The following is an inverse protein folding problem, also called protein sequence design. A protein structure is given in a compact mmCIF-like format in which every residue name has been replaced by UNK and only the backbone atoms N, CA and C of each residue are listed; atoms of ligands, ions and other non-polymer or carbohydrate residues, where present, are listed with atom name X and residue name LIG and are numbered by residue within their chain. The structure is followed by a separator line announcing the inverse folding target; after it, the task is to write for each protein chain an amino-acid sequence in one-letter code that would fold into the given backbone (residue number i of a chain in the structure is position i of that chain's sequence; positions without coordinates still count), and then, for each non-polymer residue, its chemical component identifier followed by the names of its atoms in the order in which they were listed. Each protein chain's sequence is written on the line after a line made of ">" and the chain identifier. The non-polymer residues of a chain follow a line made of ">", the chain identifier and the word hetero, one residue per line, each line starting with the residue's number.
data_IF_334436787574
#
_entry.id   IF_334436787574
#
_cell.length_a   1.000
_cell.length_b   1.000
_cell.length_c   1.000
_cell.angle_alpha   90.00
_cell.angle_beta   90.00
_cell.angle_gamma   90.00
#
_symmetry.space_group_name_H-M   'P 1'
#
loop_
_entity.id
_entity.type
_entity.pdbx_description
1 polymer ?
#
# COMPACT_ATOMS: atom_id res chain seq x y z
N UNK A 1 9.65 14.24 5.21
CA UNK A 1 8.60 12.89 4.87
C UNK A 1 8.32 13.03 3.17
N UNK A 2 7.86 13.72 2.45
CA UNK A 2 7.62 14.10 0.74
C UNK A 2 8.69 13.87 0.05
N UNK A 3 9.66 13.85 0.39
CA UNK A 3 10.65 13.41 -0.66
C UNK A 3 11.03 11.95 -0.25
N UNK A 4 10.58 10.69 0.25
CA UNK A 4 10.89 9.89 0.97
C UNK A 4 9.55 9.07 -0.14
N UNK A 5 8.42 9.39 0.49
CA UNK A 5 7.18 9.10 0.12
C UNK A 5 7.49 9.40 -1.73
N UNK A 6 7.76 10.09 -2.61
CA UNK A 6 8.12 10.82 -3.75
C UNK A 6 8.85 9.95 -4.59
N UNK A 7 9.85 9.45 -3.87
CA UNK A 7 10.98 8.13 -4.40
C UNK A 7 10.37 7.02 -4.72
N UNK A 8 9.64 6.91 -3.60
CA UNK A 8 8.97 5.39 -3.14
C UNK A 8 7.94 5.61 -4.92
N UNK A 9 6.99 6.26 -4.68
CA UNK A 9 6.44 6.56 -6.41
C UNK A 9 6.85 6.46 -7.22
N UNK A 10 7.60 7.42 -7.29
CA UNK A 10 8.79 7.77 -8.60
C UNK A 10 9.32 6.03 -8.82
N UNK A 11 9.76 5.21 -8.17
CA UNK A 11 10.15 3.94 -8.37
C UNK A 11 9.12 3.14 -8.97
N UNK A 12 8.07 2.81 -8.69
CA UNK A 12 6.86 2.30 -9.04
C UNK A 12 6.14 3.39 -10.12
N UNK A 13 6.24 3.98 -10.87
CA UNK A 13 5.67 4.84 -11.95
C UNK A 13 5.75 4.58 -13.19
N UNK A 14 4.70 4.24 -13.91
CA UNK A 14 5.09 3.75 -15.75
C UNK A 14 6.53 4.46 -16.29
N UNK A 15 7.31 5.46 -15.56
CA UNK A 15 8.07 6.03 -16.78
C UNK A 15 9.73 5.21 -15.75
N UNK A 16 9.50 4.59 -14.92
CA UNK A 16 10.47 3.83 -14.14
C UNK A 16 11.39 3.50 -15.56
N UNK A 17 12.24 2.85 -15.67
CA UNK A 17 13.09 1.78 -16.26
C UNK A 17 12.82 0.45 -16.11
N UNK A 18 12.08 0.16 -14.64
CA UNK A 18 11.59 -0.60 -14.34
C UNK A 18 9.93 -1.35 -14.39
N UNK A 19 9.56 -0.44 -15.30
CA UNK A 19 8.22 -0.44 -15.27
C UNK A 19 7.44 -1.82 -16.35
N UNK A 20 7.31 -2.33 -16.05
CA UNK A 20 6.46 -3.85 -16.60
C UNK A 20 5.45 -3.68 -15.88
N UNK A 21 4.18 -4.38 -16.60
CA UNK A 21 2.23 -4.11 -16.48
C UNK A 21 2.49 -4.89 -15.12
N UNK A 22 3.19 -6.16 -14.72
CA UNK A 22 3.06 -6.96 -13.46
C UNK A 22 3.93 -6.62 -12.50
N UNK A 23 4.00 -5.51 -11.69
CA UNK A 23 4.44 -4.87 -10.70
C UNK A 23 4.44 -5.79 -9.49
N UNK A 24 3.59 -6.52 -9.45
CA UNK A 24 3.40 -6.97 -7.94
C UNK A 24 2.93 -8.45 -7.68
N UNK A 25 3.17 -8.95 -9.01
CA UNK A 25 3.09 -10.33 -9.23
C UNK A 25 4.78 -11.24 -9.30
N UNK A 26 5.30 -10.08 -8.98
CA UNK A 26 7.00 -10.50 -8.89
C UNK A 26 8.09 -9.47 -8.11
N UNK A 27 9.20 -9.35 -8.36
CA UNK A 27 10.09 -8.96 -7.62
C UNK A 27 10.16 -7.26 -7.12
N UNK A 28 9.45 -6.55 -8.27
CA UNK A 28 9.27 -5.50 -7.79
C UNK A 28 8.52 -4.87 -6.74
N UNK A 29 7.36 -5.91 -6.55
CA UNK A 29 6.45 -5.48 -5.14
C UNK A 29 7.08 -6.08 -3.72
N UNK A 30 8.04 -6.85 -3.90
CA UNK A 30 9.08 -7.44 -2.64
C UNK A 30 10.04 -6.62 -2.92
N UNK A 31 10.50 -5.79 -3.78
CA UNK A 31 11.63 -4.50 -3.57
C UNK A 31 10.90 -3.36 -3.51
N UNK A 32 9.83 -3.03 -3.42
CA UNK A 32 8.99 -2.07 -2.98
C UNK A 32 8.80 -2.48 -1.27
N UNK A 33 8.03 -3.50 -1.01
CA UNK A 33 7.70 -3.47 0.35
C UNK A 33 9.15 -3.53 0.81
N UNK A 34 10.68 -4.04 0.76
CA UNK A 34 11.53 -4.16 1.50
C UNK A 34 12.01 -2.74 1.70
N UNK A 35 12.44 -1.64 0.78
CA UNK A 35 12.43 -0.58 0.53
C UNK A 35 11.40 0.50 1.90
N UNK A 36 10.46 0.38 1.58
CA UNK A 36 9.56 0.60 2.09
C UNK A 36 9.67 0.40 3.83
N UNK A 37 9.67 -0.93 4.51
CA UNK A 37 10.29 -1.38 5.37
C UNK A 37 11.42 -1.03 5.81
N UNK A 38 12.34 -0.77 5.18
CA UNK A 38 13.77 0.04 5.71
C UNK A 38 13.11 1.56 6.25
N UNK A 39 11.98 1.97 5.51
CA UNK A 39 12.15 3.34 5.77
C UNK A 39 10.97 3.58 7.09
N UNK A 40 10.39 2.63 7.18
CA UNK A 40 9.10 2.42 8.16
C UNK A 40 9.15 1.30 8.72
N UNK A 41 9.65 0.75 9.53
CA UNK A 41 10.45 -0.35 9.67
C UNK A 41 8.79 -0.93 10.72
N UNK A 42 8.66 0.14 11.63
CA UNK A 42 7.32 -0.49 12.74
C UNK A 42 5.83 -0.25 12.16
N UNK A 43 5.45 0.20 10.52
CA UNK A 43 4.72 -0.02 9.85
C UNK A 43 4.09 -1.00 9.88
N UNK A 44 4.47 -1.92 9.30
CA UNK A 44 3.70 -3.40 9.46
C UNK A 44 3.68 -4.16 11.01
N UNK A 45 4.27 -3.85 11.84
CA UNK A 45 3.71 -4.26 13.37
C UNK A 45 2.45 -3.37 13.63
N UNK A 46 2.57 -2.15 13.39
CA UNK A 46 1.16 -1.15 13.48
C UNK A 46 0.13 -2.06 12.61
N UNK A 47 0.18 -1.95 11.44
CA UNK A 47 -0.74 -2.47 10.52
C UNK A 47 -1.34 -3.82 11.18
N UNK A 48 -0.32 -4.49 11.57
CA UNK A 48 -1.32 -6.41 11.92
C UNK A 48 -1.41 -6.15 13.33
N UNK A 49 -1.37 -5.00 14.36
CA UNK A 49 -1.79 -4.69 15.19
C UNK A 49 -3.48 -4.48 15.29
N UNK A 50 -3.62 -3.89 14.30
CA UNK A 50 -4.80 -2.76 13.92
C UNK A 50 -5.75 -4.16 13.01
N UNK A 51 -5.01 -5.04 12.32
CA UNK A 51 -5.43 -5.95 11.17
C UNK A 51 -4.82 -7.45 11.43
N UNK A 52 -5.35 -8.52 12.76
CA UNK A 52 -4.49 -9.33 13.26
C UNK A 52 -4.81 -10.32 12.09
N UNK A 53 -3.56 -10.97 11.45
CA UNK A 53 -3.53 -12.01 10.30
C UNK A 53 -3.60 -11.17 8.66
N UNK A 54 -3.15 -9.67 8.76
CA UNK A 54 -3.73 -9.13 7.70
C UNK A 54 -2.62 -10.18 6.60
N UNK A 55 -3.15 -9.94 5.28
CA UNK A 55 -2.21 -11.31 4.61
C UNK A 55 -0.99 -9.99 3.87
N UNK A 56 -0.03 -10.91 3.28
CA UNK A 56 1.17 -9.80 2.44
C UNK A 56 0.82 -9.03 1.37
N UNK A 57 -0.34 -9.08 0.68
CA UNK A 57 -1.08 -8.36 -0.37
C UNK A 57 -2.02 -7.24 0.63
N UNK A 58 -2.96 -7.37 1.73
CA UNK A 58 -3.11 -6.27 2.38
C UNK A 58 -2.03 -5.69 3.05
N UNK A 59 -1.26 -6.15 3.93
CA UNK A 59 -0.33 -5.39 4.04
C UNK A 59 0.25 -4.32 3.18
N UNK A 60 0.50 -4.69 1.71
CA UNK A 60 1.41 -4.02 0.48
C UNK A 60 0.38 -2.88 0.08
N UNK A 61 -1.26 -3.13 -0.13
CA UNK A 61 -2.32 -2.09 -0.36
C UNK A 61 -2.37 -1.00 0.80
N UNK A 62 -1.76 -1.14 1.83
CA UNK A 62 -1.96 -0.74 3.15
C UNK A 62 -0.71 0.15 2.95
N UNK A 63 0.63 -0.31 2.72
CA UNK A 63 1.75 0.34 2.00
C UNK A 63 1.66 1.77 1.36
N UNK A 64 0.73 1.22 0.11
CA UNK A 64 0.74 2.15 -0.92
C UNK A 64 -0.13 3.49 -0.87
N UNK A 65 -1.54 2.33 -0.22
CA UNK A 65 -2.40 3.56 0.42
C UNK A 65 -1.57 4.74 1.10
N UNK A 66 -0.70 4.16 2.10
CA UNK A 66 -0.64 5.39 3.01
C UNK A 66 0.13 6.17 2.61
N UNK A 67 1.33 5.88 1.11
CA UNK A 67 2.17 6.59 0.53
C UNK A 67 1.31 7.95 -0.21
N UNK A 68 -0.36 7.73 -0.73
CA UNK A 68 -0.78 8.45 -1.21
C UNK A 68 -1.43 8.01 -2.32
N UNK A 69 -1.20 6.83 -2.78
CA UNK A 69 -1.05 5.90 -3.87
C UNK A 69 -3.38 5.84 -4.32
N UNK A 70 -3.95 6.47 -5.76
CA UNK A 70 -5.01 6.29 -5.63
C UNK A 70 -5.46 4.86 -6.58
N UNK A 71 -6.52 4.85 -6.35
CA UNK A 71 -7.06 3.38 -6.47
C UNK A 71 -6.79 2.99 -7.72
N UNK A 72 -6.89 4.21 -9.06
CA UNK A 72 -6.58 3.49 -10.42
C UNK A 72 -4.65 3.87 -10.15
N UNK A 73 -4.16 4.02 -9.36
CA UNK A 73 -2.93 3.99 -9.48
C UNK A 73 -2.48 2.26 -8.74
N UNK A 74 -3.30 2.04 -7.69
CA UNK A 74 -3.12 0.65 -7.39
C UNK A 74 -3.45 -0.32 -8.02
N UNK A 75 -4.56 -0.29 -8.71
CA UNK A 75 -5.18 -0.95 -9.83
C UNK A 75 -4.39 -1.31 -11.06
N UNK A 76 -3.56 -0.67 -11.83
CA UNK A 76 -2.35 -0.90 -12.41
C UNK A 76 -1.14 -1.27 -11.45
N UNK A 77 -0.93 -1.20 -10.61
CA UNK A 77 0.10 -1.57 -9.81
C UNK A 77 0.16 -3.18 -9.83
N UNK A 78 -1.05 -3.43 -9.06
CA UNK A 78 -1.68 -4.56 -8.94
C UNK A 78 -2.05 -5.55 -10.26
N UNK A 79 -2.09 -5.51 -11.31
CA UNK A 79 -2.41 -6.00 -12.05
C UNK A 79 -3.85 -6.85 -11.83
N UNK A 80 -4.84 -6.21 -11.01
CA UNK A 80 -5.77 -6.69 -10.50
C UNK A 80 -6.73 -5.72 -10.78
N UNK A 81 -7.95 -6.23 -11.55
CA UNK A 81 -9.41 -5.58 -11.76
C UNK A 81 -9.81 -4.31 -10.08
N UNK A 82 -10.08 -3.43 -11.08
CA UNK A 82 -10.74 -2.54 -9.80
C UNK A 82 -11.63 -3.14 -9.04
N UNK A 83 -12.75 -3.26 -9.24
CA UNK A 83 -13.57 -4.45 -8.50
C UNK A 83 -12.71 -5.16 -7.49
N UNK A 84 -11.26 -6.32 -7.87
CA UNK A 84 -10.37 -6.57 -6.54
C UNK A 84 -10.07 -5.70 -5.57
N UNK A 85 -9.29 -4.60 -5.88
CA UNK A 85 -8.74 -3.31 -5.35
C UNK A 85 -9.78 -2.98 -4.20
N UNK A 86 -10.82 -2.53 -4.51
CA UNK A 86 -12.38 -2.07 -3.91
C UNK A 86 -12.33 -3.07 -2.91
N UNK A 87 -12.45 -4.58 -3.30
CA UNK A 87 -12.66 -5.71 -2.22
C UNK A 87 -11.83 -6.04 -1.03
N UNK A 88 -10.16 -5.64 -1.48
CA UNK A 88 -9.50 -5.42 -0.70
C UNK A 88 -9.46 -4.40 0.06
N UNK A 89 -9.54 -3.00 0.16
CA UNK A 89 -9.97 -1.87 0.74
C UNK A 89 -11.21 -1.90 1.19
N UNK A 90 -12.30 -2.67 1.24
CA UNK A 90 -13.21 -3.06 2.13
C UNK A 90 -12.68 -3.94 3.35
N UNK A 91 -11.73 -5.13 2.95
CA UNK A 91 -11.63 -5.84 3.67
C UNK A 91 -11.14 -5.27 4.93
N UNK A 92 -9.82 -4.58 4.79
CA UNK A 92 -9.04 -3.91 5.21
C UNK A 92 -9.79 -3.33 6.32
N UNK A 93 -10.73 -2.25 5.95
CA UNK A 93 -11.69 -1.43 6.57
C UNK A 93 -12.17 -2.10 7.24
N UNK A 94 -12.46 -3.10 7.17
CA UNK A 94 -13.94 -3.75 7.91
C UNK A 94 -12.80 -4.53 9.18
N UNK A 95 -11.84 -4.97 8.77
CA UNK A 95 -11.10 -5.58 9.68
C UNK A 95 -10.27 -4.26 10.97
N UNK A 96 -9.84 -3.39 10.47
CA UNK A 96 -9.69 -2.36 11.01
C UNK A 96 -11.28 -1.40 12.03
N UNK A 97 -11.96 -1.95 11.27
CA UNK A 97 -13.11 -1.12 12.28
C UNK A 97 -13.51 0.05 12.00
N UNK A 98 -13.22 0.64 10.51
CA UNK A 98 -13.18 1.69 10.25
C UNK A 98 -14.46 1.82 10.37
N UNK A 99 -15.62 3.20 10.34
CA UNK A 99 -16.90 2.99 10.15
C UNK A 99 -16.74 3.65 8.62
N UNK A 100 -16.10 4.45 7.72
CA UNK A 100 -15.71 4.89 6.32
C UNK A 100 -14.92 4.79 6.17
N UNK A 101 -14.71 4.17 4.00
CA UNK A 101 -13.36 4.14 3.46
C UNK A 101 -12.87 5.36 3.47
N UNK A 102 -13.25 6.40 3.33
CA UNK A 102 -12.36 7.29 3.66
C UNK A 102 -11.50 7.57 4.38
N UNK A 103 -11.38 7.41 5.65
CA UNK A 103 -10.44 7.19 6.95
C UNK A 103 -9.18 6.35 7.03
N UNK A 104 -9.61 5.36 6.02
CA UNK A 104 -8.33 4.46 6.05
C UNK A 104 -7.26 4.88 5.21
N UNK A 105 -7.13 5.74 4.37
CA UNK A 105 -5.60 6.50 4.26
C UNK A 105 -5.70 7.89 5.22
N UNK A 106 -6.65 8.40 5.91
CA UNK A 106 -5.94 9.05 7.38
C UNK A 106 -5.81 8.24 8.06
N UNK A 107 -5.99 7.05 8.55
CA UNK A 107 -5.39 6.13 9.46
C UNK A 107 -4.17 5.34 9.09
N UNK A 108 -4.40 4.89 7.90
CA UNK A 108 -3.04 4.62 7.44
C UNK A 108 -1.70 5.40 7.30
N UNK A 109 -2.16 6.89 7.11
CA UNK A 109 -0.62 7.77 7.18
C UNK A 109 -0.78 8.33 8.79
N UNK A 110 -1.56 8.14 9.51
CA UNK A 110 -1.31 8.43 10.81
C UNK A 110 0.02 7.20 11.32
N UNK A 111 -0.08 6.32 11.15
CA UNK A 111 0.96 5.04 11.29
C UNK A 111 2.36 5.19 10.84
N UNK A 112 1.92 5.72 9.36
CA UNK A 112 3.44 6.48 8.83
C UNK A 112 4.33 7.61 8.95
N UNK A 113 3.43 8.30 10.04
CA UNK A 113 3.72 9.48 10.17
C UNK A 113 4.05 9.30 12.01
N UNK A 114 3.50 8.11 12.40
CA UNK A 114 4.20 8.10 13.83
C UNK A 114 4.55 7.29 14.43
#
# INVERSE_FOLDING_TARGET
>A
MKEISRALIEMISDESPYASKDMLCGARGAVFREIFIFHYPDFIEKVQKLVPGATKDEELLCMLIAVGQSVDEIEQLFCLPAEQVYMFRKSVCWKMRLEEEKLLGDKLREILEG
#
